data_IF_502350820237
#
_entry.id   IF_502350820237
#
_cell.length_a   1.000
_cell.length_b   1.000
_cell.length_c   1.000
_cell.angle_alpha   90.00
_cell.angle_beta   90.00
_cell.angle_gamma   90.00
#
_symmetry.space_group_name_H-M   'P 1'
#
loop_
_entity.id
_entity.type
_entity.pdbx_description
1 polymer ?
#
# COMPACT_ATOMS: atom_id res chain seq x y z
N UNK A 1 -31.95 32.65 -6.05
CA UNK A 1 -32.15 30.79 -5.69
C UNK A 1 -30.38 30.15 -6.81
N UNK A 2 -29.80 29.72 -5.91
CA UNK A 2 -29.09 28.63 -6.46
C UNK A 2 -29.71 27.75 -7.21
N UNK A 3 -29.50 27.22 -8.18
CA UNK A 3 -30.35 25.96 -8.76
C UNK A 3 -29.54 24.64 -8.07
N UNK A 4 -30.00 23.54 -7.44
CA UNK A 4 -29.25 22.62 -7.41
C UNK A 4 -29.67 21.74 -8.98
N UNK A 5 -28.88 21.20 -9.61
CA UNK A 5 -28.67 19.75 -10.36
C UNK A 5 -29.15 18.53 -9.71
N UNK A 6 -30.69 18.32 -10.08
CA UNK A 6 -31.52 16.73 -9.46
C UNK A 6 -31.58 16.13 -10.94
N UNK A 7 -31.30 14.99 -10.44
CA UNK A 7 -32.19 13.73 -10.69
C UNK A 7 -33.15 13.93 -11.36
N UNK A 8 -34.06 13.52 -12.22
CA UNK A 8 -35.15 13.77 -12.59
C UNK A 8 -36.06 12.45 -12.02
N UNK A 9 -35.57 11.78 -10.77
CA UNK A 9 -35.92 10.54 -9.85
C UNK A 9 -36.82 9.22 -11.33
N UNK A 10 -36.07 9.41 -12.16
CA UNK A 10 -36.84 8.50 -13.06
C UNK A 10 -35.50 7.01 -13.20
N UNK A 11 -36.45 5.80 -13.76
CA UNK A 11 -35.27 4.66 -14.13
C UNK A 11 -34.64 5.32 -15.34
N UNK A 12 -34.44 6.28 -16.07
CA UNK A 12 -33.97 6.99 -17.18
C UNK A 12 -32.90 7.78 -17.03
N UNK A 13 -31.57 7.65 -17.81
CA UNK A 13 -30.65 8.69 -18.07
C UNK A 13 -31.35 10.15 -17.96
N UNK A 14 -30.53 11.14 -17.40
CA UNK A 14 -30.72 12.36 -17.04
C UNK A 14 -30.03 12.89 -18.45
N UNK A 15 -28.92 12.27 -19.10
CA UNK A 15 -28.18 13.29 -20.33
C UNK A 15 -27.73 12.04 -20.87
N UNK A 16 -28.58 11.66 -22.49
CA UNK A 16 -28.57 10.81 -22.86
C UNK A 16 -27.65 11.41 -24.25
N UNK A 17 -26.31 11.06 -24.42
CA UNK A 17 -25.55 10.80 -25.74
C UNK A 17 -24.94 12.18 -25.78
N UNK A 18 -24.16 12.75 -24.60
CA UNK A 18 -24.20 13.75 -24.36
C UNK A 18 -22.71 13.47 -24.66
N UNK A 19 -21.68 14.50 -25.67
CA UNK A 19 -20.42 14.30 -26.22
C UNK A 19 -19.09 15.08 -25.17
N UNK A 20 -19.86 15.24 -24.11
CA UNK A 20 -18.98 16.04 -22.90
C UNK A 20 -20.45 16.75 -22.23
N UNK A 21 -20.00 16.57 -20.86
CA UNK A 21 -21.15 17.50 -20.05
C UNK A 21 -20.39 18.96 -19.04
N UNK A 22 -20.71 19.41 -18.80
CA UNK A 22 -20.32 21.04 -18.00
C UNK A 22 -21.22 21.21 -17.52
N UNK A 23 -21.36 21.08 -16.03
CA UNK A 23 -22.24 21.35 -14.83
C UNK A 23 -21.50 21.88 -13.46
N UNK A 24 -22.67 23.26 -13.81
CA UNK A 24 -22.09 23.86 -12.48
C UNK A 24 -23.21 24.15 -11.73
N UNK A 25 -22.41 23.81 -10.46
CA UNK A 25 -23.89 24.08 -9.09
C UNK A 25 -22.97 25.14 -8.27
N UNK A 26 -23.58 26.61 -7.96
CA UNK A 26 -22.95 27.58 -7.48
C UNK A 26 -22.96 27.70 -5.33
N UNK A 27 -24.25 26.90 -5.57
CA UNK A 27 -24.56 26.93 -4.17
C UNK A 27 -24.72 25.83 -3.70
N UNK A 28 -25.53 24.84 -4.41
CA UNK A 28 -25.46 23.53 -3.86
C UNK A 28 -24.63 22.26 -4.39
N UNK A 29 -25.35 21.33 -4.73
CA UNK A 29 -24.31 20.21 -4.86
C UNK A 29 -25.02 19.71 -6.12
N UNK A 30 -24.46 18.83 -6.86
CA UNK A 30 -25.32 18.14 -8.56
C UNK A 30 -25.20 16.59 -7.89
N UNK A 31 -26.45 16.06 -7.58
CA UNK A 31 -27.03 14.81 -7.88
C UNK A 31 -26.83 14.79 -6.22
N UNK A 32 -26.64 15.59 -5.52
CA UNK A 32 -26.73 15.71 -3.59
C UNK A 32 -27.91 14.11 -2.87
N UNK A 33 -28.98 13.83 -3.54
CA UNK A 33 -30.48 13.66 -3.15
C UNK A 33 -29.96 12.20 -4.20
N UNK A 34 -30.27 12.16 -5.22
CA UNK A 34 -30.04 10.97 -6.15
C UNK A 34 -28.89 11.54 -7.19
N UNK A 35 -28.24 10.72 -7.50
CA UNK A 35 -26.86 11.16 -8.13
C UNK A 35 -27.45 11.15 -10.00
N UNK A 36 -26.39 11.84 -10.49
CA UNK A 36 -27.11 12.35 -11.99
C UNK A 36 -27.02 10.37 -12.96
N UNK A 37 -28.01 10.33 -13.39
CA UNK A 37 -27.66 9.26 -14.99
C UNK A 37 -27.10 9.97 -15.72
N UNK A 38 -25.84 9.68 -16.33
CA UNK A 38 -25.42 9.84 -17.78
C UNK A 38 -25.40 8.64 -18.62
N UNK A 39 -25.50 9.16 -19.83
CA UNK A 39 -24.94 8.19 -20.88
C UNK A 39 -24.00 8.88 -22.02
N UNK A 40 -22.77 8.43 -21.87
CA UNK A 40 -21.66 9.77 -22.59
C UNK A 40 -21.34 8.85 -23.56
N UNK A 41 -21.15 9.25 -24.79
CA UNK A 41 -20.65 8.70 -26.06
C UNK A 41 -19.45 8.61 -25.78
N UNK A 42 -18.61 7.77 -26.33
CA UNK A 42 -16.93 7.14 -26.10
C UNK A 42 -15.91 8.26 -26.47
N UNK A 43 -15.11 8.61 -25.52
CA UNK A 43 -14.36 9.89 -25.36
C UNK A 43 -14.74 11.29 -24.97
N UNK A 44 -16.57 10.92 -24.61
CA UNK A 44 -16.64 12.58 -23.93
C UNK A 44 -16.13 12.77 -22.44
N UNK A 45 -16.23 14.15 -21.99
CA UNK A 45 -15.28 14.48 -20.82
C UNK A 45 -16.65 15.39 -20.40
N UNK A 46 -15.93 14.86 -18.70
CA UNK A 46 -17.15 15.56 -17.65
C UNK A 46 -16.17 16.43 -16.90
N UNK A 47 -16.72 17.96 -16.71
CA UNK A 47 -16.33 18.81 -16.63
C UNK A 47 -17.59 18.98 -15.31
N UNK A 48 -17.44 19.16 -13.97
CA UNK A 48 -18.39 19.57 -12.96
C UNK A 48 -18.35 20.10 -11.91
N UNK A 49 -18.28 21.46 -11.64
CA UNK A 49 -18.01 22.59 -10.36
C UNK A 49 -19.22 22.87 -9.31
N UNK A 50 -19.19 22.04 -8.19
CA UNK A 50 -20.36 22.45 -6.88
C UNK A 50 -19.81 22.99 -6.09
N UNK A 51 -20.54 23.65 -5.41
CA UNK A 51 -20.07 24.01 -4.21
C UNK A 51 -20.29 22.94 -3.17
N UNK A 52 -20.98 21.83 -3.10
CA UNK A 52 -21.72 21.17 -2.52
C UNK A 52 -21.32 19.64 -3.02
N UNK A 53 -21.27 18.46 -2.81
CA UNK A 53 -21.60 17.36 -3.15
C UNK A 53 -21.69 17.18 -4.82
N UNK A 54 -20.29 16.33 -5.18
CA UNK A 54 -21.47 15.55 -6.74
C UNK A 54 -21.58 14.42 -6.62
N UNK A 55 -22.79 13.59 -7.68
CA UNK A 55 -22.48 12.17 -7.63
C UNK A 55 -23.10 12.15 -8.93
N UNK A 56 -22.35 11.33 -9.66
CA UNK A 56 -22.33 11.39 -11.11
C UNK A 56 -22.89 9.85 -11.26
N UNK A 57 -23.78 9.19 -11.96
CA UNK A 57 -23.68 7.39 -12.30
C UNK A 57 -23.54 7.40 -14.13
N UNK A 58 -22.50 7.20 -14.73
CA UNK A 58 -22.32 6.80 -16.38
C UNK A 58 -23.49 5.25 -16.44
N UNK A 59 -24.45 5.34 -16.92
CA UNK A 59 -25.24 3.89 -17.16
C UNK A 59 -24.53 3.09 -18.24
N UNK A 60 -23.93 3.29 -19.04
CA UNK A 60 -22.99 2.62 -20.21
C UNK A 60 -21.82 3.27 -20.56
N UNK A 61 -20.70 2.68 -20.45
CA UNK A 61 -19.26 2.94 -20.44
C UNK A 61 -18.33 3.45 -19.42
N UNK A 62 -17.80 4.74 -19.49
CA UNK A 62 -16.34 5.43 -19.00
C UNK A 62 -17.09 6.37 -18.72
N UNK A 63 -16.76 7.10 -17.81
CA UNK A 63 -16.35 8.54 -17.22
C UNK A 63 -14.87 8.68 -17.60
N UNK A 64 -14.55 9.76 -18.44
CA UNK A 64 -13.77 10.51 -18.86
C UNK A 64 -13.61 11.92 -18.30
N UNK A 65 -12.49 11.94 -16.64
CA UNK A 65 -12.54 13.03 -16.24
C UNK A 65 -11.84 14.39 -16.61
N UNK A 66 -12.18 15.40 -17.12
CA UNK A 66 -11.30 16.75 -17.63
C UNK A 66 -11.52 16.94 -16.45
N UNK A 67 -12.08 17.59 -15.03
CA UNK A 67 -12.13 18.53 -13.88
C UNK A 67 -13.80 18.18 -13.79
N UNK A 68 -13.11 17.53 -12.06
CA UNK A 68 -14.27 18.17 -11.11
C UNK A 68 -13.86 18.19 -9.88
N UNK A 69 -14.89 19.04 -9.28
CA UNK A 69 -14.70 20.32 -8.25
C UNK A 69 -15.94 20.50 -7.08
N UNK A 70 -15.51 19.58 -6.45
CA UNK A 70 -16.25 19.72 -4.91
C UNK A 70 -15.82 20.47 -3.90
N UNK A 71 -16.37 21.79 -3.91
CA UNK A 71 -15.73 23.20 -2.88
C UNK A 71 -15.84 22.70 -1.18
N UNK A 72 -16.87 21.95 -1.00
CA UNK A 72 -17.26 21.55 0.61
C UNK A 72 -17.99 20.39 0.93
N UNK A 73 -17.91 19.30 0.01
CA UNK A 73 -18.15 18.19 -0.54
C UNK A 73 -17.55 17.12 -0.57
N UNK A 74 -18.31 15.66 -0.80
CA UNK A 74 -17.45 14.27 -1.59
C UNK A 74 -17.60 14.38 -3.14
N UNK A 75 -16.99 13.58 -3.66
CA UNK A 75 -17.28 13.10 -5.11
C UNK A 75 -17.69 11.97 -5.04
N UNK A 76 -18.70 11.64 -5.81
CA UNK A 76 -18.92 9.84 -6.06
C UNK A 76 -19.27 9.72 -7.56
N UNK A 77 -18.30 9.07 -8.21
CA UNK A 77 -18.58 8.59 -9.33
C UNK A 77 -18.73 6.97 -9.76
N UNK A 78 -20.10 6.84 -10.47
CA UNK A 78 -19.98 5.44 -10.59
C UNK A 78 -20.30 5.45 -12.20
N UNK A 79 -18.73 4.36 -12.57
CA UNK A 79 -19.07 4.10 -14.11
C UNK A 79 -19.68 2.47 -14.67
N UNK A 80 -20.02 2.47 -15.40
CA UNK A 80 -20.05 0.82 -15.98
C UNK A 80 -18.82 0.19 -16.32
N UNK A 81 -18.51 1.10 -16.99
CA UNK A 81 -16.87 1.02 -17.44
C UNK A 81 -15.66 1.46 -16.64
N UNK A 82 -15.08 2.42 -17.16
CA UNK A 82 -13.99 2.91 -16.28
C UNK A 82 -14.36 3.94 -15.95
N UNK A 83 -13.57 4.83 -15.05
CA UNK A 83 -13.10 5.89 -14.65
C UNK A 83 -11.49 6.63 -15.14
N UNK A 84 -11.14 7.64 -16.05
CA UNK A 84 -10.53 7.71 -16.58
C UNK A 84 -10.03 9.29 -16.57
N UNK A 85 -8.51 9.66 -16.75
CA UNK A 85 -8.14 10.80 -16.72
C UNK A 85 -8.15 11.31 -18.12
N UNK A 86 -8.38 12.20 -18.55
CA UNK A 86 -8.22 12.85 -19.49
C UNK A 86 -6.76 13.40 -20.42
N UNK A 87 -6.00 13.37 -19.34
CA UNK A 87 -4.81 13.09 -20.00
C UNK A 87 -3.53 13.59 -18.72
N UNK A 88 -2.31 12.83 -18.18
CA UNK A 88 -1.78 13.13 -17.08
C UNK A 88 -1.24 14.29 -17.37
N UNK A 89 -2.06 15.45 -16.21
CA UNK A 89 -1.79 16.83 -16.15
C UNK A 89 -0.95 17.08 -14.43
N UNK A 90 0.05 17.48 -14.22
CA UNK A 90 0.14 17.44 -12.80
C UNK A 90 -0.81 18.91 -12.41
N UNK A 91 -2.44 18.72 -12.55
CA UNK A 91 -3.30 19.03 -11.86
C UNK A 91 -4.54 18.33 -11.50
N UNK A 92 -5.03 18.46 -10.41
CA UNK A 92 -5.98 17.78 -10.02
C UNK A 92 -7.44 17.44 -11.02
N UNK A 93 -7.36 16.11 -11.48
CA UNK A 93 -8.83 16.00 -12.14
C UNK A 93 -9.85 15.90 -10.89
N UNK A 94 -9.86 15.39 -9.95
CA UNK A 94 -10.77 15.75 -8.54
C UNK A 94 -10.49 15.99 -7.63
N UNK A 95 -11.10 17.29 -7.54
CA UNK A 95 -10.55 17.89 -6.13
C UNK A 95 -12.34 17.95 -5.04
N UNK A 96 -11.89 17.43 -3.90
CA UNK A 96 -12.82 17.34 -3.04
C UNK A 96 -12.52 17.78 -1.42
N UNK A 97 -13.28 17.93 -0.65
CA UNK A 97 -12.86 18.51 0.93
C UNK A 97 -12.88 17.17 1.32
N UNK A 98 -14.24 16.29 1.35
CA UNK A 98 -14.60 15.54 2.43
C UNK A 98 -14.26 14.25 1.62
N UNK A 99 -13.73 13.81 0.87
CA UNK A 99 -13.31 12.41 0.12
C UNK A 99 -14.20 12.44 -1.12
N UNK A 100 -13.61 11.06 -1.62
CA UNK A 100 -14.01 10.28 -2.70
C UNK A 100 -14.20 8.90 -2.92
N UNK A 101 -15.82 8.74 -3.57
CA UNK A 101 -15.95 7.40 -3.54
C UNK A 101 -16.17 7.07 -5.16
N UNK A 102 -15.36 6.24 -5.71
CA UNK A 102 -14.64 5.51 -6.86
C UNK A 102 -15.61 4.67 -7.30
N UNK A 103 -16.72 4.39 -8.30
CA UNK A 103 -16.56 3.06 -8.26
C UNK A 103 -16.47 2.72 -9.87
N UNK A 104 -15.67 1.64 -10.44
CA UNK A 104 -15.51 1.44 -12.10
C UNK A 104 -15.72 -0.08 -12.60
N UNK A 105 -17.31 -0.50 -12.44
CA UNK A 105 -17.85 -1.65 -12.45
C UNK A 105 -17.22 -3.05 -13.22
N UNK A 106 -17.15 -2.50 -14.27
CA UNK A 106 -16.36 -3.31 -15.41
C UNK A 106 -15.02 -3.14 -15.39
N UNK A 107 -14.71 -2.11 -15.62
CA UNK A 107 -13.32 -1.24 -16.34
C UNK A 107 -12.09 -1.34 -14.86
N UNK A 108 -11.54 0.37 -15.23
CA UNK A 108 -10.14 0.45 -14.85
C UNK A 108 -10.79 2.15 -13.73
N UNK A 109 -9.92 2.40 -12.54
CA UNK A 109 -10.13 3.55 -12.10
C UNK A 109 -8.24 4.00 -12.58
N UNK A 110 -8.43 5.03 -13.74
CA UNK A 110 -6.61 5.18 -14.32
C UNK A 110 -6.54 6.50 -14.36
N UNK A 111 -5.06 6.65 -13.37
CA UNK A 111 -4.22 7.71 -13.67
C UNK A 111 -5.01 9.19 -12.79
N UNK A 112 -6.12 9.09 -12.19
CA UNK A 112 -6.58 10.25 -11.74
C UNK A 112 -5.67 11.19 -10.52
N UNK A 113 -5.50 12.24 -10.93
CA UNK A 113 -4.37 13.24 -9.87
C UNK A 113 -5.65 13.61 -8.83
N UNK A 114 -5.57 13.65 -7.84
CA UNK A 114 -6.57 13.79 -6.76
C UNK A 114 -5.73 15.04 -6.10
N UNK A 115 -6.98 16.04 -5.21
CA UNK A 115 -6.95 16.58 -4.36
C UNK A 115 -8.26 16.51 -3.23
N UNK A 116 -7.28 15.59 -1.69
CA UNK A 116 -8.05 16.17 -1.24
C UNK A 116 -8.09 17.23 -0.13
N UNK A 117 -8.90 17.60 0.81
CA UNK A 117 -8.42 18.55 2.18
C UNK A 117 -8.18 17.54 3.34
N UNK A 118 -7.70 18.22 4.50
CA UNK A 118 -7.01 16.91 5.40
C UNK A 118 -8.26 16.07 5.99
N UNK A 119 -8.27 14.83 5.93
CA UNK A 119 -9.15 14.67 6.84
C UNK A 119 -10.13 13.96 5.47
N UNK A 120 -10.07 14.08 4.62
CA UNK A 120 -10.67 13.29 3.20
C UNK A 120 -10.26 11.98 2.79
N UNK A 121 -11.08 10.93 2.68
CA UNK A 121 -10.34 9.59 2.79
C UNK A 121 -11.03 9.10 1.40
N UNK A 122 -9.89 8.38 0.36
CA UNK A 122 -10.66 7.41 -0.57
C UNK A 122 -10.96 6.10 -0.08
N UNK A 123 -12.36 5.68 -1.23
CA UNK A 123 -13.05 4.77 -1.12
C UNK A 123 -13.28 4.54 -3.01
N UNK A 124 -12.44 3.80 -3.40
CA UNK A 124 -12.27 3.07 -4.51
C UNK A 124 -12.60 1.57 -4.69
N UNK A 125 -13.12 1.30 -5.78
CA UNK A 125 -13.50 -0.34 -5.91
C UNK A 125 -13.42 -0.21 -7.78
N UNK A 126 -12.49 -1.07 -8.39
CA UNK A 126 -12.60 -1.16 -10.35
C UNK A 126 -12.38 -2.73 -9.68
N UNK A 127 -12.80 -3.19 -11.31
CA UNK A 127 -12.67 -4.99 -11.62
C UNK A 127 -11.34 -4.61 -12.03
N UNK A 128 -10.80 -3.63 -12.90
CA UNK A 128 -9.35 -3.74 -13.32
C UNK A 128 -8.54 -2.84 -12.35
N UNK A 129 -7.61 -2.32 -12.81
CA UNK A 129 -6.31 -2.24 -12.15
C UNK A 129 -6.73 -0.38 -11.27
N UNK A 130 -6.16 -0.11 -10.39
CA UNK A 130 -6.82 1.31 -9.77
C UNK A 130 -5.60 1.82 -9.96
N UNK A 131 -5.57 3.14 -9.86
CA UNK A 131 -4.15 4.04 -10.23
C UNK A 131 -4.72 5.89 -9.93
N UNK A 132 -4.13 6.08 -8.50
CA UNK A 132 -4.47 7.37 -8.39
C UNK A 132 -3.56 8.01 -7.33
N UNK A 133 -2.88 9.02 -7.69
CA UNK A 133 -2.13 9.70 -7.25
C UNK A 133 -2.54 11.04 -6.55
N UNK A 134 -2.52 11.04 -5.18
CA UNK A 134 -2.79 12.56 -4.38
C UNK A 134 -1.86 13.40 -4.04
N UNK A 135 -1.81 14.72 -5.00
CA UNK A 135 -1.54 15.68 -5.34
C UNK A 135 -0.53 16.46 -4.11
N UNK A 136 -0.99 16.74 -3.06
CA UNK A 136 -0.73 17.59 -2.02
C UNK A 136 -1.02 16.50 -0.56
N UNK A 137 0.01 16.42 0.08
CA UNK A 137 -0.54 16.03 1.55
C UNK A 137 -0.87 14.59 1.44
N UNK A 138 -1.51 13.75 2.84
CA UNK A 138 -1.40 12.37 2.30
C UNK A 138 -2.14 11.80 1.83
N UNK A 139 -2.55 10.87 1.22
CA UNK A 139 -3.83 9.57 1.06
C UNK A 139 -4.12 9.03 2.26
N UNK A 140 -5.41 9.56 2.82
CA UNK A 140 -6.18 8.89 3.36
C UNK A 140 -7.28 7.76 2.77
N UNK A 141 -6.53 6.37 2.90
CA UNK A 141 -7.14 5.48 2.63
C UNK A 141 -8.36 4.48 3.65
N UNK A 142 -10.02 4.92 2.92
CA UNK A 142 -10.78 4.08 3.80
C UNK A 142 -10.89 2.74 2.84
N UNK A 143 -10.84 2.44 1.94
CA UNK A 143 -10.63 1.19 1.03
C UNK A 143 -10.59 1.25 -0.71
N UNK A 144 -9.50 0.70 -1.06
CA UNK A 144 -9.33 0.66 -2.28
C UNK A 144 -9.41 -1.08 -2.65
N UNK A 145 -10.41 -1.17 -3.60
CA UNK A 145 -10.42 -2.45 -3.92
C UNK A 145 -10.29 -3.00 -5.22
N UNK A 146 -9.14 -3.63 -5.97
CA UNK A 146 -9.11 -3.66 -7.41
C UNK A 146 -9.78 -5.42 -7.42
N UNK A 147 -10.16 -5.92 -8.32
CA UNK A 147 -11.08 -7.45 -7.81
C UNK A 147 -9.98 -8.42 -8.86
N UNK A 148 -9.50 -8.21 -9.93
CA UNK A 148 -8.77 -8.32 -10.49
C UNK A 148 -7.83 -8.02 -11.67
N UNK A 149 -6.98 -6.63 -10.60
CA UNK A 149 -6.02 -6.01 -11.53
C UNK A 149 -5.40 -5.50 -10.23
N UNK A 150 -3.79 -4.13 -10.00
CA UNK A 150 -2.99 -3.75 -9.25
C UNK A 150 -3.87 -3.20 -8.87
N UNK A 151 -3.86 -2.34 -7.33
CA UNK A 151 -3.63 -0.72 -6.78
C UNK A 151 -2.12 -0.10 -6.94
N UNK A 152 -2.65 1.13 -7.56
CA UNK A 152 -1.17 1.60 -7.65
C UNK A 152 -1.94 3.31 -7.04
N UNK A 153 -0.98 3.52 -6.00
CA UNK A 153 -1.36 4.57 -4.95
C UNK A 153 0.34 5.74 -4.98
N UNK A 154 -0.33 6.99 -5.14
CA UNK A 154 0.78 7.63 -5.42
C UNK A 154 0.60 8.94 -4.42
N UNK A 155 1.19 9.66 -3.11
CA UNK A 155 0.92 10.77 -2.98
C UNK A 155 2.10 11.49 -2.77
N UNK A 156 2.12 12.71 -2.61
CA UNK A 156 3.46 13.70 -2.28
C UNK A 156 3.57 13.73 -0.41
N UNK A 157 3.07 13.31 0.20
CA UNK A 157 3.22 13.20 1.66
C UNK A 157 3.04 11.82 1.64
N UNK A 158 1.72 11.33 2.40
CA UNK A 158 1.79 9.78 3.25
C UNK A 158 0.91 8.73 2.42
N UNK A 159 1.12 7.84 2.73
CA UNK A 159 -0.75 6.55 2.80
C UNK A 159 -0.31 6.52 3.84
N UNK A 160 -1.60 6.30 4.43
CA UNK A 160 -2.10 5.68 5.54
C UNK A 160 -3.49 5.39 5.82
N UNK A 161 -3.73 4.46 6.47
CA UNK A 161 -5.02 3.86 6.88
C UNK A 161 -5.79 5.02 7.24
N UNK A 162 -7.04 5.41 6.23
CA UNK A 162 -7.87 7.06 6.91
C UNK A 162 -9.11 6.72 8.00
N UNK A 163 -9.03 5.18 8.39
CA UNK A 163 -10.59 4.83 9.35
C UNK A 163 -9.48 4.61 10.37
N UNK A 164 -8.33 3.87 10.54
CA UNK A 164 -7.24 3.88 11.68
C UNK A 164 -7.69 2.40 12.48
N UNK A 165 -7.91 1.41 12.05
CA UNK A 165 -8.87 -0.16 12.30
C UNK A 165 -7.89 -1.02 11.61
N UNK A 166 -7.76 -2.13 12.35
CA UNK A 166 -7.29 -3.14 11.66
C UNK A 166 -7.76 -4.45 10.62
N UNK A 167 -8.76 -3.17 10.08
CA UNK A 167 -9.60 -3.73 8.71
C UNK A 167 -9.05 -3.59 7.62
N UNK A 168 -8.93 -4.54 6.28
CA UNK A 168 -8.36 -4.26 4.99
C UNK A 168 -8.89 -2.99 4.33
N UNK A 169 -7.25 -2.60 3.85
CA UNK A 169 -7.53 -1.21 3.48
C UNK A 169 -7.96 -1.33 1.97
N UNK A 170 -6.01 -1.99 1.54
CA UNK A 170 -6.05 -2.47 -0.01
C UNK A 170 -6.13 -3.81 -0.25
N UNK A 171 -7.35 -4.46 -0.98
CA UNK A 171 -7.34 -5.39 -1.79
C UNK A 171 -7.04 -5.35 -3.15
N UNK A 172 -6.11 -6.03 -3.78
CA UNK A 172 -5.91 -6.37 -4.76
C UNK A 172 -5.47 -7.48 -5.48
N UNK A 173 -5.49 -8.21 -7.01
CA UNK A 173 -5.52 -9.41 -7.43
C UNK A 173 -3.73 -9.80 -7.89
N UNK A 174 -3.50 -9.01 -8.61
CA UNK A 174 -1.96 -8.81 -9.12
C UNK A 174 -1.06 -7.90 -8.43
N UNK A 175 -1.30 -6.95 -7.97
CA UNK A 175 0.02 -6.55 -7.06
C UNK A 175 -0.74 -5.20 -6.34
N UNK A 176 0.44 -4.83 -5.41
CA UNK A 176 0.02 -3.38 -4.85
C UNK A 176 1.51 -2.45 -4.50
N UNK A 177 1.32 -1.42 -5.46
CA UNK A 177 2.20 -0.43 -5.28
C UNK A 177 2.21 0.85 -4.99
N UNK A 178 2.97 1.31 -3.89
CA UNK A 178 2.45 2.85 -2.88
C UNK A 178 3.89 3.32 -2.91
N UNK A 179 3.33 4.53 -3.24
CA UNK A 179 4.82 5.68 -3.74
C UNK A 179 4.41 6.92 -2.52
N UNK A 180 5.33 6.84 -1.47
CA UNK A 180 5.44 8.13 -0.70
C UNK A 180 6.26 9.11 -0.76
N UNK A 181 6.46 10.24 -2.03
CA UNK A 181 7.77 10.46 -1.71
C UNK A 181 8.73 12.08 -0.79
N UNK A 182 7.54 12.22 0.38
CA UNK A 182 7.89 12.92 1.33
C UNK A 182 7.54 12.37 2.48
N UNK A 183 6.55 11.49 2.83
CA UNK A 183 6.10 10.66 3.89
C UNK A 183 6.35 9.55 4.60
N UNK A 184 5.69 9.01 5.04
CA UNK A 184 5.57 7.61 5.59
C UNK A 184 4.63 6.94 4.89
N UNK A 185 4.54 5.81 4.81
CA UNK A 185 3.54 5.04 4.52
C UNK A 185 3.04 3.79 5.87
N UNK A 186 1.87 4.08 6.05
CA UNK A 186 1.64 3.54 7.72
C UNK A 186 1.86 4.13 8.42
N UNK A 187 1.77 5.41 8.72
CA UNK A 187 2.36 6.25 9.92
C UNK A 187 1.61 6.03 11.08
N UNK A 188 0.28 6.08 11.00
CA UNK A 188 -0.76 6.07 12.23
C UNK A 188 -1.15 4.44 12.14
N UNK A 189 -0.42 3.47 12.72
CA UNK A 189 -0.79 1.93 12.31
C UNK A 189 -0.45 1.58 10.97
N UNK A 190 0.12 0.34 10.93
CA UNK A 190 -0.18 -0.43 9.62
C UNK A 190 -1.06 -0.25 8.46
N UNK A 191 -0.29 -0.06 7.37
CA UNK A 191 -1.39 -0.24 6.13
C UNK A 191 -1.64 -1.38 5.98
N UNK A 192 -3.10 -1.70 6.46
CA UNK A 192 -3.55 -2.82 5.79
C UNK A 192 -3.79 -3.78 4.39
N UNK A 193 -3.03 -4.69 4.23
CA UNK A 193 -3.20 -5.11 2.37
C UNK A 193 -4.08 -6.22 2.67
N UNK A 194 -4.43 -6.58 1.88
CA UNK A 194 -4.33 -8.00 1.06
C UNK A 194 -4.10 -8.55 -0.44
N UNK A 195 -3.15 -9.01 -0.32
CA UNK A 195 -2.54 -9.92 -1.97
C UNK A 195 -3.54 -11.27 -2.45
N UNK A 196 -4.69 -11.50 -3.20
CA UNK A 196 -5.62 -12.36 -3.59
C UNK A 196 -5.22 -13.54 -4.32
N UNK A 197 -3.91 -13.22 -4.91
CA UNK A 197 -3.06 -14.70 -5.53
C UNK A 197 -1.65 -14.68 -4.84
N UNK A 198 -1.39 -15.51 -4.67
CA UNK A 198 0.13 -16.20 -4.67
C UNK A 198 1.16 -15.40 -6.22
N UNK A 199 0.58 -14.75 -7.11
CA UNK A 199 1.81 -14.00 -7.97
C UNK A 199 2.13 -12.66 -7.89
N UNK A 200 0.81 -11.83 -6.75
CA UNK A 200 0.39 -10.80 -6.59
C UNK A 200 2.07 -10.63 -5.92
N UNK A 201 2.74 -9.37 -5.96
CA UNK A 201 4.03 -8.73 -5.44
C UNK A 201 3.44 -7.31 -5.00
N UNK A 202 4.29 -6.95 -3.76
CA UNK A 202 4.22 -5.62 -3.17
C UNK A 202 5.41 -4.68 -3.37
N UNK A 203 5.18 -3.59 -3.51
CA UNK A 203 5.99 -2.52 -3.99
C UNK A 203 5.58 -1.51 -3.36
N UNK A 204 7.02 -1.17 -2.21
CA UNK A 204 6.43 0.23 -1.51
C UNK A 204 7.81 1.03 -1.36
N UNK A 205 7.65 2.65 -1.87
CA UNK A 205 8.79 3.18 -1.40
C UNK A 205 7.88 4.24 -0.76
N UNK A 206 8.96 4.60 0.40
CA UNK A 206 8.39 6.03 0.93
C UNK A 206 9.59 6.73 1.64
N UNK A 207 9.95 8.20 1.42
CA UNK A 207 10.67 8.95 2.65
C UNK A 207 11.01 8.39 3.76
N UNK A 208 9.83 8.34 4.04
CA UNK A 208 10.25 8.50 5.86
C UNK A 208 9.85 6.38 6.15
N UNK A 209 9.30 5.94 7.34
CA UNK A 209 9.07 4.47 7.43
C UNK A 209 7.84 4.12 6.35
N UNK A 210 8.34 2.86 6.58
CA UNK A 210 7.18 1.53 5.77
C UNK A 210 6.48 0.71 7.08
N UNK A 211 5.09 0.85 7.29
CA UNK A 211 4.27 -0.46 8.29
C UNK A 211 3.49 -1.02 7.10
N UNK A 212 3.62 -2.08 6.92
CA UNK A 212 2.66 -2.78 6.01
C UNK A 212 2.23 -4.25 6.91
N UNK A 213 1.13 -4.29 6.97
CA UNK A 213 0.43 -5.64 7.20
C UNK A 213 -0.99 -6.22 6.13
N UNK A 214 -0.25 -7.75 6.02
CA UNK A 214 -0.48 -8.46 4.96
C UNK A 214 -1.66 -9.35 6.12
N UNK A 215 -2.99 -9.03 6.07
CA UNK A 215 -3.78 -9.47 6.66
C UNK A 215 -4.52 -11.46 6.36
N UNK A 216 -4.29 -11.53 5.36
CA UNK A 216 -4.30 -12.99 4.62
C UNK A 216 -3.21 -13.36 3.65
N UNK A 217 -2.24 -14.42 4.48
CA UNK A 217 -1.31 -15.33 4.03
C UNK A 217 -0.37 -14.99 3.32
N UNK A 218 0.74 -14.95 2.60
CA UNK A 218 2.10 -14.82 2.56
C UNK A 218 1.75 -13.06 2.28
N UNK A 219 3.07 -12.16 2.60
CA UNK A 219 3.40 -10.68 1.82
C UNK A 219 4.25 -11.06 1.16
N UNK A 220 4.40 -11.10 -0.01
CA UNK A 220 5.54 -11.23 -0.99
C UNK A 220 5.94 -9.72 -1.47
N UNK A 221 7.25 -9.85 -1.01
CA UNK A 221 7.71 -8.37 -1.29
C UNK A 221 8.66 -8.47 -2.73
N UNK A 222 8.29 -7.46 -3.09
CA UNK A 222 8.87 -7.22 -4.47
C UNK A 222 9.74 -6.32 -4.67
N UNK A 223 9.76 -5.39 -3.90
CA UNK A 223 10.86 -3.71 -3.44
C UNK A 223 10.18 -3.31 -2.74
N UNK A 224 11.26 -2.93 -1.46
CA UNK A 224 9.96 -1.97 -0.24
C UNK A 224 11.16 -1.43 0.24
N UNK A 225 11.33 0.15 0.09
CA UNK A 225 12.67 0.86 0.66
C UNK A 225 11.94 1.82 1.07
N UNK A 226 12.64 2.44 2.32
CA UNK A 226 12.47 3.02 3.14
C UNK A 226 13.91 4.53 2.81
N UNK A 227 13.99 5.94 2.63
CA UNK A 227 14.73 5.95 2.43
C UNK A 227 15.35 6.82 3.42
N UNK A 228 15.03 7.12 4.10
CA UNK A 228 15.42 7.78 5.57
C UNK A 228 14.68 6.64 7.12
N UNK A 229 13.92 6.11 7.25
CA UNK A 229 13.35 5.52 7.83
C UNK A 229 13.46 4.09 8.01
N UNK A 230 12.60 3.61 8.64
CA UNK A 230 12.80 1.48 9.02
C UNK A 230 11.49 1.23 8.22
N UNK A 231 11.26 -0.24 8.08
CA UNK A 231 10.47 -0.79 7.80
C UNK A 231 10.10 -2.27 8.65
N UNK A 232 8.68 -1.94 8.44
CA UNK A 232 7.82 -2.89 9.48
C UNK A 232 6.71 -3.55 8.48
N UNK A 233 7.04 -4.75 8.83
CA UNK A 233 6.08 -5.72 8.10
C UNK A 233 5.74 -6.76 8.93
N UNK A 234 4.33 -7.18 8.60
CA UNK A 234 3.30 -8.29 9.05
C UNK A 234 3.02 -8.61 8.09
N UNK A 235 2.93 -10.37 8.03
CA UNK A 235 2.09 -11.28 7.86
C UNK A 235 1.42 -12.53 8.29
N UNK A 236 -0.01 -12.80 8.10
CA UNK A 236 -0.81 -13.60 8.32
C UNK A 236 -0.02 -14.82 8.59
N UNK A 237 0.79 -15.31 7.10
CA UNK A 237 1.91 -15.88 6.53
C UNK A 237 3.48 -15.85 6.62
N UNK A 238 3.98 -16.14 5.59
CA UNK A 238 5.34 -15.81 5.71
C UNK A 238 5.74 -14.37 5.07
N UNK A 239 6.89 -14.31 5.14
CA UNK A 239 7.64 -12.77 4.43
C UNK A 239 8.42 -13.65 3.08
N UNK A 240 7.84 -13.13 2.18
CA UNK A 240 8.86 -13.73 1.26
C UNK A 240 9.38 -13.16 -0.12
N UNK A 241 10.98 -13.31 -0.84
CA UNK A 241 11.14 -12.58 -1.72
C UNK A 241 10.08 -13.41 -3.15
N UNK A 242 9.66 -11.93 -3.32
CA UNK A 242 8.75 -11.71 -5.24
C UNK A 242 9.51 -12.85 -5.92
N UNK A 243 10.62 -12.18 -6.09
CA UNK A 243 11.16 -12.46 -7.74
C UNK A 243 12.14 -13.55 -6.89
N UNK A 244 12.23 -13.89 -5.92
CA UNK A 244 13.08 -15.19 -5.66
C UNK A 244 14.90 -14.74 -6.42
N UNK A 245 15.21 -13.23 -6.45
CA UNK A 245 16.66 -13.14 -6.78
C UNK A 245 17.40 -12.80 -5.78
N UNK A 246 19.11 -12.62 -6.24
CA UNK A 246 19.91 -12.18 -5.74
C UNK A 246 19.80 -10.64 -5.41
N UNK A 247 19.00 -10.12 -5.62
CA UNK A 247 18.38 -8.31 -5.32
C UNK A 247 18.16 -7.80 -3.92
N UNK A 248 18.10 -6.50 -3.72
CA UNK A 248 17.41 -6.16 -2.38
C UNK A 248 15.91 -6.70 -2.71
N UNK A 249 15.22 -6.84 -1.51
CA UNK A 249 14.11 -6.90 -1.27
C UNK A 249 13.40 -5.67 -0.31
N UNK A 250 14.75 -5.56 0.98
CA UNK A 250 14.17 -4.35 1.66
C UNK A 250 15.48 -3.83 1.73
N UNK A 251 14.93 -2.58 1.39
CA UNK A 251 16.12 -1.51 1.62
C UNK A 251 15.59 -0.21 2.90
N UNK A 252 16.62 -0.30 3.81
CA UNK A 252 15.66 0.51 5.01
C UNK A 252 17.23 0.83 5.67
N UNK A 253 17.12 2.97 5.82
CA UNK A 253 18.00 3.61 6.56
C UNK A 253 18.07 2.90 7.74
N UNK A 254 17.05 2.75 8.76
CA UNK A 254 17.56 2.65 10.14
C UNK A 254 17.22 1.32 11.09
N UNK A 255 16.01 0.73 10.63
CA UNK A 255 15.63 -0.84 10.79
C UNK A 255 14.58 -1.56 9.98
N UNK A 256 14.61 -2.86 10.55
CA UNK A 256 13.96 -3.71 9.54
C UNK A 256 13.29 -4.70 10.63
N UNK A 257 12.22 -4.47 10.63
CA UNK A 257 11.66 -5.34 11.66
C UNK A 257 9.97 -5.93 10.87
N UNK A 258 10.08 -7.78 10.94
CA UNK A 258 9.42 -8.67 10.49
C UNK A 258 8.93 -9.80 11.35
N UNK A 259 7.59 -9.27 11.30
CA UNK A 259 6.69 -10.73 11.71
C UNK A 259 5.72 -11.53 11.02
N UNK A 260 6.13 -13.04 10.83
CA UNK A 260 5.20 -13.61 9.59
C UNK A 260 4.50 -14.48 10.96
N UNK A 261 2.94 -14.59 11.45
CA UNK A 261 2.63 -14.97 12.38
C UNK A 261 2.58 -16.94 12.09
N UNK A 262 1.97 -16.90 10.76
CA UNK A 262 1.96 -18.50 10.85
C UNK A 262 2.81 -19.12 9.61
N UNK A 263 3.47 -18.42 9.12
CA UNK A 263 5.00 -18.79 8.06
C UNK A 263 6.05 -18.26 8.38
N UNK A 264 7.17 -18.58 7.58
CA UNK A 264 8.45 -17.88 7.62
C UNK A 264 8.59 -16.74 6.97
N UNK A 265 10.28 -16.21 7.61
CA UNK A 265 10.67 -15.37 6.56
C UNK A 265 12.20 -15.91 5.48
N UNK A 266 11.75 -15.66 4.48
CA UNK A 266 12.73 -15.98 3.68
C UNK A 266 12.31 -17.45 3.40
N UNK A 267 11.35 -18.33 3.81
CA UNK A 267 11.39 -19.85 3.42
C UNK A 267 11.27 -19.93 1.37
N UNK A 268 11.41 -19.05 0.78
CA UNK A 268 11.11 -19.38 -0.95
C UNK A 268 12.78 -18.92 -1.66
N UNK A 269 14.28 -18.74 -0.72
CA UNK A 269 14.94 -18.15 -0.69
C UNK A 269 15.54 -17.71 0.06
N UNK A 270 16.55 -16.26 0.12
CA UNK A 270 16.52 -15.83 1.43
C UNK A 270 15.81 -15.00 1.24
N UNK A 271 15.40 -13.95 2.21
CA UNK A 271 14.91 -12.19 1.62
C UNK A 271 16.48 -11.41 1.96
N UNK A 272 16.58 -10.37 1.06
CA UNK A 272 17.63 -9.76 0.41
C UNK A 272 17.28 -8.75 1.12
N UNK A 273 18.42 -8.49 2.48
CA UNK A 273 18.15 -6.54 2.87
C UNK A 273 19.45 -5.83 3.05
N UNK A 274 19.01 -4.76 2.71
CA UNK A 274 20.14 -3.79 2.41
C UNK A 274 20.07 -2.72 3.96
N UNK A 275 20.64 -2.66 4.94
CA UNK A 275 20.65 -2.03 6.22
C UNK A 275 21.65 -0.56 5.99
N UNK A 276 21.36 0.57 6.75
CA UNK A 276 21.95 1.55 6.46
C UNK A 276 22.92 1.30 7.69
N UNK A 277 24.14 1.64 7.77
CA UNK A 277 25.65 1.52 8.40
C UNK A 277 25.09 1.41 10.04
N UNK A 278 24.34 1.87 10.65
CA UNK A 278 23.78 1.62 12.34
C UNK A 278 22.27 0.71 12.03
N UNK A 279 21.42 0.05 11.09
CA UNK A 279 20.26 -0.08 11.22
C UNK A 279 20.11 -1.90 12.00
N UNK A 280 19.13 -1.67 12.84
CA UNK A 280 19.22 -3.59 13.47
C UNK A 280 18.10 -4.09 12.52
N UNK A 281 17.98 -5.23 13.15
CA UNK A 281 16.79 -6.84 12.25
C UNK A 281 16.35 -6.89 13.48
N UNK A 282 15.32 -6.87 13.46
CA UNK A 282 14.35 -7.95 14.53
C UNK A 282 13.53 -8.79 13.64
N UNK A 283 13.18 -10.04 13.65
CA UNK A 283 12.47 -11.01 13.17
C UNK A 283 11.67 -11.90 13.88
N UNK A 284 10.73 -12.14 13.67
CA UNK A 284 10.11 -13.43 14.66
C UNK A 284 8.60 -13.83 13.49
N UNK A 285 9.22 -15.65 13.57
CA UNK A 285 8.54 -16.45 12.49
C UNK A 285 8.25 -17.57 13.34
N UNK A 286 6.85 -18.07 12.80
CA UNK A 286 6.67 -18.97 13.44
C UNK A 286 7.32 -20.44 12.71
N UNK A 287 7.75 -19.89 11.21
CA UNK A 287 8.77 -20.83 10.25
C UNK A 287 10.13 -20.97 10.40
N UNK A 288 10.65 -21.04 9.00
CA UNK A 288 12.36 -20.55 9.01
C UNK A 288 12.71 -19.32 8.89
N UNK A 289 13.98 -18.82 9.23
CA UNK A 289 13.85 -17.24 8.92
C UNK A 289 15.25 -17.07 8.22
N UNK A 290 15.56 -16.76 6.82
CA UNK A 290 16.48 -16.90 5.66
C UNK A 290 16.37 -15.39 5.38
N UNK A 291 17.58 -14.71 6.04
CA UNK A 291 17.91 -13.44 5.91
C UNK A 291 19.27 -13.37 5.51
N UNK A 292 19.74 -12.15 3.87
CA UNK A 292 20.97 -12.19 3.34
C UNK A 292 20.67 -10.22 3.54
N UNK A 293 22.08 -10.00 4.64
CA UNK A 293 22.46 -8.80 4.52
C UNK A 293 23.50 -8.94 2.88
N UNK A 294 23.23 -7.57 2.29
CA UNK A 294 23.69 -8.03 0.77
C UNK A 294 25.46 -6.85 0.89
N UNK A 295 25.64 -5.88 2.17
CA UNK A 295 26.56 -4.81 1.47
C UNK A 295 27.58 -4.98 3.05
N UNK A 296 27.13 -4.32 4.34
CA UNK A 296 27.70 -4.32 5.35
C UNK A 296 27.45 -5.59 6.64
N UNK A 297 27.42 -5.12 7.66
CA UNK A 297 27.25 -6.16 9.40
C UNK A 297 26.23 -6.23 8.88
N UNK A 298 25.07 -7.51 9.81
CA UNK A 298 24.33 -7.63 10.16
C UNK A 298 24.02 -6.98 11.52
N UNK A 299 23.40 -6.48 12.01
CA UNK A 299 22.92 -5.93 13.21
C UNK A 299 22.17 -6.73 13.87
N UNK A 300 22.30 -7.46 14.86
CA UNK A 300 20.56 -8.39 15.30
C UNK A 300 20.05 -7.71 16.75
N UNK A 301 18.68 -7.22 16.92
CA UNK A 301 18.07 -6.82 17.61
C UNK A 301 17.17 -7.97 18.61
N UNK A 302 17.23 -8.85 17.54
CA UNK A 302 16.20 -10.17 17.81
C UNK A 302 15.73 -11.10 16.51
N UNK A 303 16.42 -12.05 16.44
CA UNK A 303 15.57 -13.38 15.53
C UNK A 303 15.39 -14.37 16.12
N UNK A 304 13.56 -14.57 16.26
CA UNK A 304 13.06 -15.77 16.82
C UNK A 304 12.12 -16.61 15.84
N UNK A 305 12.94 -17.42 15.17
CA UNK A 305 12.05 -18.74 14.60
C UNK A 305 11.31 -19.74 16.01
N UNK A 306 10.36 -19.79 16.25
CA UNK A 306 9.31 -20.43 17.32
C UNK A 306 9.34 -22.02 16.71
N UNK A 307 9.15 -22.18 15.06
CA UNK A 307 9.07 -23.49 14.98
C UNK A 307 10.93 -24.27 14.00
N UNK A 308 11.39 -23.19 13.19
CA UNK A 308 12.13 -23.37 12.06
C UNK A 308 13.73 -23.20 12.74
N UNK A 309 13.90 -23.36 11.80
CA UNK A 309 15.71 -22.80 11.60
C UNK A 309 15.76 -21.42 11.18
N UNK A 310 16.98 -20.92 12.09
CA UNK A 310 17.32 -19.46 11.47
C UNK A 310 19.11 -19.78 10.79
N UNK A 311 18.94 -18.82 9.45
CA UNK A 311 20.01 -18.56 8.05
C UNK A 311 20.31 -17.36 8.15
N UNK A 312 20.99 -16.55 8.66
CA UNK A 312 21.98 -15.33 8.33
C UNK A 312 23.23 -15.38 7.56
N UNK A 313 22.91 -14.96 6.54
CA UNK A 313 24.04 -14.39 5.65
C UNK A 313 24.50 -13.01 5.25
N UNK A 314 25.95 -12.50 5.28
CA UNK A 314 26.16 -10.97 5.44
C UNK A 314 27.76 -11.56 4.92
N UNK A 315 28.04 -10.13 3.87
CA UNK A 315 29.56 -9.78 4.11
C UNK A 315 30.34 -9.63 5.16
N UNK A 316 29.71 -8.51 5.61
CA UNK A 316 30.48 -8.10 7.23
C UNK A 316 29.89 -9.13 8.22
N UNK A 317 30.04 -8.34 9.26
CA UNK A 317 30.07 -9.13 10.63
C UNK A 317 28.92 -9.43 11.39
N UNK A 318 28.28 -10.17 11.78
CA UNK A 318 26.93 -10.22 13.10
C UNK A 318 27.20 -10.06 14.11
N UNK A 319 26.81 -9.03 14.50
CA UNK A 319 26.93 -8.05 15.82
C UNK A 319 25.41 -8.48 16.47
N UNK A 320 25.71 -8.49 18.02
CA UNK A 320 24.72 -8.27 18.44
C UNK A 320 24.18 -6.74 19.28
N UNK A 321 23.59 -6.23 18.87
CA UNK A 321 22.97 -4.62 19.15
C UNK A 321 22.68 -4.01 20.20
N UNK A 322 22.06 -5.19 21.11
CA UNK A 322 21.68 -4.57 22.59
C UNK A 322 22.95 -5.23 23.76
N UNK A 323 23.65 -5.34 22.74
CA UNK A 323 25.19 -5.93 24.22
C UNK A 323 24.21 -6.73 25.39
N UNK A 324 23.80 -7.49 25.54
CA UNK A 324 22.97 -7.81 26.65
C UNK A 324 23.32 -9.16 26.85
N UNK A 325 23.14 -10.15 28.09
CA UNK A 325 22.95 -11.85 28.44
C UNK A 325 21.34 -12.13 27.42
N UNK A 326 20.84 -11.52 26.58
CA UNK A 326 19.12 -12.38 26.03
C UNK A 326 19.86 -12.82 25.11
N UNK A 327 19.34 -13.72 24.67
CA UNK A 327 19.26 -14.29 23.35
C UNK A 327 19.14 -13.65 22.16
N UNK A 328 19.80 -12.97 21.37
CA UNK A 328 19.79 -12.74 20.25
C UNK A 328 19.01 -13.35 18.79
N UNK A 329 19.96 -14.93 18.90
CA UNK A 329 19.45 -15.43 18.06
C UNK A 329 18.72 -16.85 18.58
N UNK A 330 17.26 -17.14 18.19
CA UNK A 330 16.52 -18.19 18.72
C UNK A 330 15.71 -18.66 17.72
N UNK A 331 16.12 -20.29 17.76
CA UNK A 331 15.57 -20.60 16.32
C UNK A 331 15.09 -22.61 17.30
N UNK A 332 13.75 -23.16 17.01
CA UNK A 332 13.96 -24.38 17.12
C UNK A 332 14.38 -25.83 16.93
N UNK A 333 15.17 -25.24 15.44
CA UNK A 333 16.03 -26.23 14.90
C UNK A 333 17.24 -25.94 14.92
N UNK A 334 18.12 -25.18 14.00
CA UNK A 334 19.17 -25.22 13.93
C UNK A 334 19.46 -22.95 13.93
N UNK A 335 20.33 -23.26 13.85
CA UNK A 335 21.09 -21.77 13.78
C UNK A 335 22.45 -21.97 12.52
N UNK A 336 22.25 -21.13 11.80
CA UNK A 336 23.78 -21.02 10.46
C UNK A 336 23.54 -19.74 10.18
N UNK A 337 24.91 -19.31 10.88
CA UNK A 337 25.34 -17.87 10.46
C UNK A 337 26.71 -17.56 9.82
N UNK A 338 26.66 -16.75 8.97
CA UNK A 338 27.61 -16.77 7.83
C UNK A 338 28.05 -15.11 7.56
N UNK A 339 29.40 -14.91 8.30
CA UNK A 339 29.73 -13.51 7.89
C UNK A 339 30.86 -14.18 6.99
N UNK A 340 30.88 -13.70 5.59
CA UNK A 340 31.91 -13.69 4.68
C UNK A 340 33.24 -13.07 5.26
N UNK A 341 33.30 -12.12 5.56
CA UNK A 341 34.71 -11.05 5.34
C UNK A 341 34.70 -10.38 6.96
N UNK A 342 33.70 -10.47 7.90
CA UNK A 342 33.03 -10.28 9.19
C UNK A 342 33.83 -11.17 10.21
N UNK A 343 33.64 -11.07 11.04
CA UNK A 343 33.38 -11.90 12.49
C UNK A 343 31.73 -12.54 12.82
N UNK A 344 31.36 -13.24 13.75
CA UNK A 344 30.47 -13.41 14.27
C UNK A 344 30.71 -13.10 15.91
N UNK A 345 30.10 -12.39 16.31
CA UNK A 345 29.95 -11.85 17.72
C UNK A 345 31.25 -11.28 18.73
N UNK A 346 31.82 -10.98 17.31
CA UNK A 346 33.54 -10.14 18.37
C UNK A 346 32.85 -8.91 19.17
N UNK A 347 32.18 -8.33 18.52
CA UNK A 347 31.39 -6.96 19.31
C UNK A 347 30.10 -6.98 20.17
N UNK A 348 30.42 -7.45 21.10
CA UNK A 348 29.24 -7.98 21.82
C UNK A 348 28.79 -9.61 22.06
N UNK A 349 28.93 -10.33 23.15
CA UNK A 349 28.77 -11.55 22.38
C UNK A 349 27.19 -11.71 21.63
N UNK A 350 27.19 -12.76 20.74
CA UNK A 350 26.44 -13.56 20.27
C UNK A 350 25.56 -13.92 20.46
N UNK A 351 24.43 -13.86 21.94
CA UNK A 351 23.88 -15.16 22.23
C UNK A 351 22.73 -15.94 21.39
N UNK A 352 22.94 -16.89 21.65
CA UNK A 352 22.48 -18.18 20.50
C UNK A 352 21.17 -19.31 21.28
N UNK A 353 20.66 -19.46 21.09
CA UNK A 353 19.58 -20.26 22.10
C UNK A 353 19.00 -21.25 20.88
N UNK A 354 19.47 -23.06 20.56
CA UNK A 354 18.29 -23.66 20.14
C UNK A 354 17.26 -24.69 21.26
N UNK A 355 16.28 -24.45 20.84
CA UNK A 355 15.34 -24.84 21.73
C UNK A 355 15.39 -26.72 21.68
N UNK A 356 16.27 -27.12 20.61
CA UNK A 356 16.78 -28.44 20.98
C UNK A 356 16.84 -29.05 22.56
N UNK A 357 15.77 -28.99 22.98
CA UNK A 357 15.11 -30.14 24.23
C UNK A 357 16.13 -31.10 24.02
N UNK A 358 17.68 -31.55 24.26
CA UNK A 358 17.98 -33.18 24.43
C UNK A 358 17.22 -33.83 25.05
N UNK A 359 16.42 -33.97 24.88
CA UNK A 359 15.91 -35.70 25.15
C UNK A 359 17.00 -36.79 25.12
N UNK A 360 17.54 -36.94 26.55
CA UNK A 360 18.64 -37.78 26.67
C UNK A 360 18.16 -39.49 26.60
#
# INVERSE_FOLDING_TARGET
SGVSIKDDNGATTNLTTATGIDLTATINGIGETDAIETNLTNGATVQAVARRSIQLTEVAGDITVASITSQIGNVVLRAAGSILDTGDTNVADITAMTGMNLTAVSGTIGSLDLEMASGGMVLATASGTINLRELTGAMLVSCVTSTSGSVILTSDGGISDGIGSDAVDIVAATGVELYATAGSIGEVGALEINTTTSAAGVTATARNRISLRELSGDLRVASITSTLGGVTLVADGGIIDHANTDLADITSATDVNLTANSGGVGDTGSLEIELGNSGTVLVTATGNIKLRELSDNMRIDSITSTGGSVVLTTPGSIIDSGNNDSADVSALLNVILVATTGSIGEVGALEINTTTSAAG
#
